data_IF_195124734143
#
_entry.id   IF_195124734143
#
_cell.length_a   1.000
_cell.length_b   1.000
_cell.length_c   1.000
_cell.angle_alpha   90.00
_cell.angle_beta   90.00
_cell.angle_gamma   90.00
#
_symmetry.space_group_name_H-M   'P 1'
#
loop_
_entity.id
_entity.type
_entity.pdbx_description
1 polymer ?
#
# COMPACT_ATOMS: atom_id res chain seq x y z
N UNK A 1 -18.85 12.98 23.66
CA UNK A 1 -19.60 12.97 22.36
C UNK A 1 -19.16 12.29 21.55
N UNK A 2 -19.72 11.33 21.64
CA UNK A 2 -18.82 10.10 20.06
C UNK A 2 -18.66 10.96 18.78
N UNK A 3 -17.85 10.67 18.01
CA UNK A 3 -17.50 11.65 16.69
C UNK A 3 -18.41 10.27 15.87
N UNK A 4 -19.67 11.40 15.42
CA UNK A 4 -20.32 10.49 13.89
C UNK A 4 -19.64 10.32 13.12
N UNK A 5 -18.94 11.47 12.74
CA UNK A 5 -18.00 11.35 11.46
C UNK A 5 -16.78 10.09 11.36
N UNK A 6 -16.02 10.32 12.71
CA UNK A 6 -15.09 9.23 12.64
C UNK A 6 -15.43 7.44 12.92
N UNK A 7 -16.55 7.12 13.12
CA UNK A 7 -17.19 5.70 13.39
C UNK A 7 -17.20 5.68 12.34
N UNK A 8 -18.04 6.46 11.06
CA UNK A 8 -18.11 6.21 9.71
C UNK A 8 -17.16 6.36 8.86
N UNK A 9 -15.96 6.83 8.61
CA UNK A 9 -14.87 6.57 8.21
C UNK A 9 -14.11 5.40 8.66
N UNK A 10 -13.95 5.32 9.87
CA UNK A 10 -13.69 3.90 10.68
C UNK A 10 -14.44 2.12 10.19
N UNK A 11 -15.30 2.96 9.67
CA UNK A 11 -16.57 1.52 9.41
C UNK A 11 -16.33 1.08 7.69
N UNK A 12 -16.44 2.69 7.26
CA UNK A 12 -15.90 2.51 5.92
C UNK A 12 -14.07 1.72 5.95
N UNK A 13 -13.02 2.04 5.88
CA UNK A 13 -12.18 1.14 6.03
C UNK A 13 -12.53 -0.45 6.73
N UNK A 14 -13.14 -0.77 7.49
CA UNK A 14 -13.42 -1.71 8.30
C UNK A 14 -14.37 -2.58 6.15
N UNK A 15 -14.95 -1.98 6.02
CA UNK A 15 -15.88 -2.21 5.22
C UNK A 15 -14.90 -2.64 3.37
N UNK A 16 -13.99 -1.56 3.42
CA UNK A 16 -12.46 -1.64 2.49
C UNK A 16 -12.18 -3.30 2.16
N UNK A 17 -11.48 -3.40 3.88
CA UNK A 17 -10.42 -4.79 3.92
C UNK A 17 -10.96 -5.80 3.81
N UNK A 18 -12.49 -6.02 4.51
CA UNK A 18 -13.72 -6.72 4.37
C UNK A 18 -13.94 -7.51 3.08
N UNK A 19 -13.64 -6.23 1.87
CA UNK A 19 -14.23 -6.29 0.51
C UNK A 19 -12.67 -6.77 0.18
N UNK A 20 -11.81 -6.29 0.55
CA UNK A 20 -10.23 -6.96 0.03
C UNK A 20 -10.34 -8.09 0.15
N UNK A 21 -10.69 -8.49 1.82
CA UNK A 21 -10.40 -10.15 1.82
C UNK A 21 -11.67 -10.97 1.37
N UNK A 22 -12.57 -10.78 0.77
CA UNK A 22 -13.56 -11.46 0.04
C UNK A 22 -12.35 -12.10 -1.43
N UNK A 23 -12.25 -10.93 -2.17
CA UNK A 23 -11.04 -10.93 -2.67
C UNK A 23 -10.48 -11.99 -2.95
N UNK A 24 -10.06 -11.68 -1.92
CA UNK A 24 -8.32 -12.85 -1.70
C UNK A 24 -8.64 -14.45 -1.06
N UNK A 25 -9.73 -14.39 -0.90
CA UNK A 25 -9.96 -15.74 -0.29
C UNK A 25 -10.60 -16.12 -1.29
N UNK A 26 -11.57 -15.64 -2.57
CA UNK A 26 -12.13 -15.88 -3.74
C UNK A 26 -11.04 -16.99 -4.29
N UNK A 27 -10.20 -16.31 -4.61
CA UNK A 27 -8.39 -16.41 -5.23
C UNK A 27 -8.00 -17.88 -4.75
N UNK A 28 -7.80 -17.78 -3.28
CA UNK A 28 -7.24 -18.59 -2.44
C UNK A 28 -7.97 -19.61 -0.69
N UNK A 29 -8.30 -20.34 -1.17
CA UNK A 29 -9.36 -20.66 -0.43
C UNK A 29 -8.74 -21.30 0.59
N UNK A 30 -7.82 -21.59 0.60
CA UNK A 30 -6.94 -22.49 1.51
C UNK A 30 -6.37 -20.98 2.71
N UNK A 31 -6.49 -19.94 2.26
CA UNK A 31 -5.81 -18.76 3.17
C UNK A 31 -7.10 -17.91 3.80
N UNK A 32 -8.71 -18.44 3.03
CA UNK A 32 -9.62 -17.62 3.80
C UNK A 32 -9.47 -17.46 5.38
N UNK A 33 -9.65 -18.50 6.08
CA UNK A 33 -9.86 -18.34 7.78
C UNK A 33 -8.83 -18.10 8.46
N UNK A 34 -7.76 -17.50 7.76
CA UNK A 34 -6.47 -16.56 7.96
C UNK A 34 -6.72 -15.34 7.89
N UNK A 35 -6.85 -14.97 7.19
CA UNK A 35 -7.35 -13.58 5.92
C UNK A 35 -8.66 -12.84 7.28
N UNK A 36 -9.88 -13.94 7.00
CA UNK A 36 -11.00 -13.63 7.66
C UNK A 36 -10.54 -13.09 9.08
N UNK A 37 -9.76 -13.92 10.07
CA UNK A 37 -9.33 -14.09 11.44
C UNK A 37 -8.81 -12.66 11.59
N UNK A 38 -8.07 -12.39 10.71
CA UNK A 38 -6.80 -10.95 10.51
C UNK A 38 -7.92 -9.50 10.80
N UNK A 39 -9.23 -9.88 9.80
CA UNK A 39 -9.74 -8.46 9.08
C UNK A 39 -10.86 -8.52 10.17
N UNK A 40 -11.34 -9.63 10.86
CA UNK A 40 -11.98 -9.50 11.87
C UNK A 40 -11.42 -8.81 13.10
N UNK A 41 -10.38 -9.20 13.41
CA UNK A 41 -9.59 -8.72 14.66
C UNK A 41 -9.34 -7.22 14.16
N UNK A 42 -8.61 -7.04 13.18
CA UNK A 42 -8.70 -5.79 12.91
C UNK A 42 -9.84 -4.63 13.60
N UNK A 43 -11.45 -5.01 12.42
CA UNK A 43 -12.31 -4.34 12.57
C UNK A 43 -12.90 -4.10 14.41
N UNK A 44 -12.77 -4.97 14.79
CA UNK A 44 -12.49 -4.90 16.18
C UNK A 44 -12.31 -4.29 17.25
N UNK A 45 -11.27 -3.58 17.14
CA UNK A 45 -10.57 -2.43 16.79
C UNK A 45 -12.14 -1.12 17.55
N UNK A 46 -11.16 -0.57 18.51
CA UNK A 46 -11.84 0.60 18.78
C UNK A 46 -11.84 1.79 17.73
N UNK A 47 -13.23 2.10 17.43
CA UNK A 47 -13.06 3.44 16.58
C UNK A 47 -11.95 4.52 17.08
N UNK A 48 -10.99 4.96 16.14
CA UNK A 48 -10.09 5.96 16.63
C UNK A 48 -10.93 7.44 16.57
N UNK A 49 -10.80 7.99 17.79
CA UNK A 49 -10.63 9.30 18.23
C UNK A 49 -10.35 10.79 17.59
N UNK A 50 -9.44 10.36 17.10
CA UNK A 50 -8.72 11.66 15.83
C UNK A 50 -8.12 11.06 14.45
N UNK A 51 -7.84 12.23 13.91
CA UNK A 51 -7.31 12.03 12.40
C UNK A 51 -6.23 10.96 12.24
N UNK A 52 -5.35 11.39 13.29
CA UNK A 52 -4.03 10.91 12.93
C UNK A 52 -4.14 9.28 13.30
N UNK A 53 -4.74 8.74 14.39
CA UNK A 53 -4.65 7.43 14.87
C UNK A 53 -5.90 6.54 13.65
N UNK A 54 -6.90 7.61 12.91
CA UNK A 54 -7.45 6.92 11.59
C UNK A 54 -6.28 6.67 10.39
N UNK A 55 -5.24 7.61 10.40
CA UNK A 55 -4.53 7.46 9.40
C UNK A 55 -3.44 6.27 9.49
N UNK A 56 -2.99 6.26 11.16
CA UNK A 56 -1.99 5.07 11.37
C UNK A 56 -2.78 3.42 10.95
N UNK A 57 -4.30 3.52 11.25
CA UNK A 57 -5.29 2.18 10.99
C UNK A 57 -5.25 2.46 9.57
N UNK A 58 -5.05 3.27 8.81
CA UNK A 58 -5.05 3.30 7.39
C UNK A 58 -3.80 2.54 6.82
N UNK A 59 -2.59 2.87 7.50
CA UNK A 59 -1.24 2.14 6.89
C UNK A 59 -1.35 0.63 7.72
N UNK A 60 -1.52 0.71 8.82
CA UNK A 60 -1.69 -1.21 9.10
C UNK A 60 -2.83 -1.63 8.26
N UNK A 61 -3.93 -1.51 8.29
CA UNK A 61 -4.85 -1.91 7.12
C UNK A 61 -3.86 -2.25 5.99
N UNK A 62 -3.57 -1.26 5.21
CA UNK A 62 -2.42 -2.01 3.85
C UNK A 62 -1.14 -2.55 4.40
N UNK A 63 -0.47 -2.90 5.51
CA UNK A 63 0.65 -3.31 5.81
C UNK A 63 -0.67 -4.89 5.97
N UNK A 64 -1.43 -4.90 6.09
CA UNK A 64 -2.53 -6.41 6.39
C UNK A 64 -2.65 -6.76 4.95
N UNK A 65 -3.15 -6.23 4.40
CA UNK A 65 -3.49 -6.66 3.08
C UNK A 65 -2.24 -6.80 2.11
N UNK A 66 -0.98 -6.12 2.34
CA UNK A 66 -0.19 -6.65 1.05
C UNK A 66 0.92 -7.49 2.05
N UNK A 67 0.64 -8.30 3.21
CA UNK A 67 0.67 -9.21 3.97
C UNK A 67 0.53 -10.45 3.11
N UNK A 68 -0.91 -10.32 2.74
CA UNK A 68 -1.72 -11.76 1.43
C UNK A 68 -1.15 -11.58 0.93
N UNK A 69 -0.49 -10.85 -0.15
CA UNK A 69 0.00 -10.97 -1.38
C UNK A 69 1.40 -10.95 -1.25
N UNK A 70 2.32 -10.77 -0.24
CA UNK A 70 3.35 -11.09 -0.34
C UNK A 70 4.00 -12.25 0.26
N UNK A 71 3.10 -13.01 1.00
CA UNK A 71 3.28 -14.99 1.15
C UNK A 71 2.89 -15.17 -0.33
N UNK A 72 1.93 -14.93 -0.91
CA UNK A 72 2.02 -15.37 -2.54
C UNK A 72 2.98 -15.20 -2.90
N UNK A 73 4.13 -13.88 -3.20
CA UNK A 73 5.41 -14.00 -3.87
C UNK A 73 6.36 -15.02 -3.44
N UNK A 74 6.31 -14.68 -2.26
CA UNK A 74 7.30 -16.13 -1.56
C UNK A 74 7.52 -17.18 -2.15
N UNK A 75 5.74 -17.65 -2.59
CA UNK A 75 6.35 -18.86 -3.33
C UNK A 75 6.26 -18.79 -4.91
N UNK A 76 6.28 -17.79 -5.62
CA UNK A 76 6.80 -17.75 -6.94
C UNK A 76 7.05 -16.44 -7.39
N UNK A 77 8.66 -16.52 -6.62
CA UNK A 77 9.83 -15.75 -7.38
C UNK A 77 11.06 -16.81 -7.80
N UNK A 78 11.49 -17.08 -9.09
CA UNK A 78 12.55 -16.72 -9.44
C UNK A 78 13.70 -15.53 -9.22
N UNK A 79 14.36 -15.58 -8.65
CA UNK A 79 15.24 -14.61 -8.85
C UNK A 79 15.46 -13.61 -9.81
N UNK A 80 14.73 -13.13 -10.75
CA UNK A 80 15.15 -12.28 -11.95
C UNK A 80 15.31 -11.11 -11.20
N UNK A 81 16.18 -10.88 -10.83
CA UNK A 81 17.38 -9.66 -10.31
C UNK A 81 17.08 -8.38 -11.43
N UNK A 82 15.62 -7.64 -11.29
CA UNK A 82 16.30 -6.04 -12.11
C UNK A 82 17.04 -5.51 -11.42
N UNK A 83 18.24 -5.78 -12.46
CA UNK A 83 19.25 -4.35 -12.30
C UNK A 83 19.15 -3.56 -12.49
N UNK A 84 18.84 -2.32 -11.66
CA UNK A 84 18.11 -0.81 -12.16
C UNK A 84 19.98 -0.54 -12.00
N UNK A 85 20.75 -0.81 -12.67
CA UNK A 85 22.36 0.13 -12.74
C UNK A 85 22.17 0.28 -14.26
N UNK A 86 20.75 1.04 -14.80
CA UNK A 86 21.04 2.23 -16.01
C UNK A 86 22.26 3.34 -15.52
N UNK A 87 23.11 2.90 -16.30
CA UNK A 87 24.10 3.94 -16.19
C UNK A 87 23.73 5.20 -17.11
N UNK A 88 23.12 5.76 -16.44
CA UNK A 88 23.43 7.59 -16.75
C UNK A 88 24.38 7.78 -16.90
N UNK A 89 25.30 7.62 -18.24
CA UNK A 89 26.18 8.14 -18.68
C UNK A 89 25.72 9.94 -18.94
N UNK A 90 25.98 10.88 -18.17
CA UNK A 90 25.30 12.17 -18.50
C UNK A 90 26.57 12.17 -19.87
N UNK A 91 26.57 12.87 -20.56
CA UNK A 91 27.43 13.38 -21.96
C UNK A 91 27.48 15.00 -21.10
N UNK A 92 28.63 15.18 -20.56
CA UNK A 92 29.37 16.37 -20.12
C UNK A 92 30.20 17.06 -21.57
N UNK A 93 28.87 17.48 -22.12
CA UNK A 93 29.79 18.43 -23.71
C UNK A 93 28.82 19.27 -24.27
N UNK A 94 28.53 20.31 -24.37
CA UNK A 94 29.29 21.69 -23.76
C UNK A 94 28.65 22.56 -23.63
N UNK A 95 29.40 24.11 -23.02
CA UNK A 95 28.57 25.29 -22.73
C UNK A 95 28.09 25.99 -23.98
N UNK A 96 26.68 26.73 -23.85
CA UNK A 96 26.37 27.32 -25.36
C UNK A 96 27.22 28.71 -25.26
N UNK A 97 27.85 28.48 -26.41
CA UNK A 97 28.51 29.55 -27.25
C UNK A 97 27.84 30.69 -27.54
N UNK A 98 27.58 31.72 -26.66
CA UNK A 98 26.93 32.65 -27.40
C UNK A 98 27.67 33.78 -27.91
N UNK A 99 27.89 34.07 -29.00
CA UNK A 99 28.49 34.62 -29.63
C UNK A 99 27.65 35.72 -29.77
N UNK A 100 28.22 37.00 -29.11
CA UNK A 100 27.19 38.52 -29.69
C UNK A 100 27.86 39.24 -30.78
N UNK A 101 26.97 38.67 -31.75
CA UNK A 101 26.88 39.45 -33.31
C UNK A 101 26.19 40.56 -32.44
N UNK A 102 26.85 41.79 -32.42
CA UNK A 102 26.12 43.14 -32.31
C UNK A 102 26.82 43.43 -33.90
N UNK A 103 25.77 43.73 -34.60
CA UNK A 103 25.75 44.74 -35.87
C UNK A 103 24.57 45.72 -36.03
#
# INVERSE_FOLDING_TARGET
MIDMQMTKEWRHVCERIEAAADKHAARYPEMENAIRRQTEAFCAQASPAETDELLDRILEANDITASWTRDEQSAEVPKDRVDESNVESFPASDPPNWSPTII
#
